data_IF_455378585117
#
_entry.id   IF_455378585117
#
_cell.length_a   1.000
_cell.length_b   1.000
_cell.length_c   1.000
_cell.angle_alpha   90.00
_cell.angle_beta   90.00
_cell.angle_gamma   90.00
#
_symmetry.space_group_name_H-M   'P 1'
#
loop_
_entity.id
_entity.type
_entity.pdbx_description
1 polymer ?
#
# COMPACT_ATOMS: atom_id res chain seq x y z
N UNK A 1 9.39 -16.10 9.62
CA UNK A 1 9.49 -15.31 9.25
C UNK A 1 9.05 -14.41 7.96
N UNK A 2 9.03 -15.61 6.66
CA UNK A 2 9.16 -15.41 5.28
C UNK A 2 8.26 -14.71 4.60
N UNK A 3 6.79 -14.66 5.58
CA UNK A 3 5.39 -13.99 5.07
C UNK A 3 5.32 -12.47 5.71
N UNK A 4 6.27 -12.41 6.66
CA UNK A 4 5.87 -10.54 7.15
C UNK A 4 5.79 -9.60 6.24
N UNK A 5 6.44 -9.74 5.08
CA UNK A 5 6.03 -8.25 4.08
C UNK A 5 4.64 -8.34 3.78
N UNK A 6 4.49 -9.77 3.58
CA UNK A 6 3.13 -9.97 2.98
C UNK A 6 1.86 -10.00 3.29
N UNK A 7 1.98 -9.96 4.88
CA UNK A 7 1.00 -9.30 6.09
C UNK A 7 1.28 -8.35 6.51
N UNK A 8 2.08 -7.73 6.35
CA UNK A 8 2.28 -6.21 6.71
C UNK A 8 1.33 -5.24 4.72
N UNK A 9 1.80 -5.44 4.02
CA UNK A 9 1.36 -5.15 2.77
C UNK A 9 -0.30 -5.23 3.26
N UNK A 10 -1.29 -6.30 3.52
CA UNK A 10 -2.63 -6.44 3.76
C UNK A 10 -3.25 -5.76 4.77
N UNK A 11 -2.47 -5.73 5.80
CA UNK A 11 -2.55 -4.98 7.13
C UNK A 11 -2.82 -3.69 6.59
N UNK A 12 -1.45 -2.51 5.88
CA UNK A 12 -1.39 -1.22 5.54
C UNK A 12 -2.80 -1.07 4.66
N UNK A 13 -3.01 -1.49 3.01
CA UNK A 13 -4.05 -1.66 2.67
C UNK A 13 -5.23 -1.77 3.20
N UNK A 14 -5.56 -2.74 4.26
CA UNK A 14 -6.96 -2.70 4.45
C UNK A 14 -7.31 -1.32 5.83
N UNK A 15 -5.94 -0.68 6.55
CA UNK A 15 -6.17 0.44 6.96
C UNK A 15 -6.55 1.38 6.51
N UNK A 16 -5.82 1.52 5.14
CA UNK A 16 -5.83 2.66 4.02
C UNK A 16 -7.86 2.53 3.87
N UNK A 17 -8.41 1.61 3.49
CA UNK A 17 -9.72 1.07 3.30
C UNK A 17 -10.45 1.48 4.44
N UNK A 18 -10.78 0.69 5.19
CA UNK A 18 -11.45 0.84 6.79
C UNK A 18 -11.15 2.31 7.18
N UNK A 19 -9.95 3.48 7.16
CA UNK A 19 -10.34 4.40 7.38
C UNK A 19 -11.69 5.29 6.68
N UNK A 20 -11.47 4.96 5.34
CA UNK A 20 -12.75 5.77 4.48
C UNK A 20 -13.86 5.69 5.22
N UNK A 21 -14.38 4.45 5.79
CA UNK A 21 -15.70 4.12 6.56
C UNK A 21 -15.83 4.77 7.80
N UNK A 22 -14.83 4.92 8.51
CA UNK A 22 -14.12 5.71 9.64
C UNK A 22 -14.51 6.68 9.29
N UNK A 23 -14.40 7.60 8.57
CA UNK A 23 -14.36 8.92 7.67
C UNK A 23 -15.65 9.15 6.79
N UNK A 24 -16.05 8.35 6.75
CA UNK A 24 -17.40 8.50 6.02
C UNK A 24 -18.72 9.16 7.03
N UNK A 25 -18.41 8.63 8.34
CA UNK A 25 -19.45 9.11 9.44
C UNK A 25 -19.28 10.48 9.80
N UNK A 26 -18.49 11.49 9.54
CA UNK A 26 -18.05 12.66 10.48
C UNK A 26 -17.87 14.15 9.54
N UNK A 27 -17.58 13.98 8.07
CA UNK A 27 -17.32 15.03 7.72
C UNK A 27 -17.66 15.28 6.07
N UNK A 28 -17.46 14.30 5.45
CA UNK A 28 -16.98 14.20 3.82
C UNK A 28 -18.10 14.20 2.87
N UNK A 29 -19.64 14.13 3.18
CA UNK A 29 -20.97 13.96 2.87
C UNK A 29 -21.18 15.46 2.07
N UNK A 30 -20.74 16.64 3.33
CA UNK A 30 -21.10 17.85 3.17
C UNK A 30 -20.50 18.49 2.04
N UNK A 31 -18.76 18.30 2.11
CA UNK A 31 -18.24 19.24 1.16
C UNK A 31 -17.98 18.22 -0.39
N UNK A 32 -17.66 17.03 -0.18
CA UNK A 32 -17.62 16.34 -1.50
C UNK A 32 -18.78 16.70 -2.41
N UNK A 33 -20.09 16.92 -2.25
CA UNK A 33 -21.42 16.67 -3.00
C UNK A 33 -21.39 17.95 -3.43
N UNK A 34 -21.27 19.12 -2.40
CA UNK A 34 -21.22 20.70 -3.12
C UNK A 34 -20.37 20.75 -3.98
N UNK A 35 -19.74 20.05 -3.92
CA UNK A 35 -17.76 21.03 -5.03
C UNK A 35 -18.47 20.08 -6.59
N UNK A 36 -19.04 18.94 -6.10
CA UNK A 36 -19.18 17.89 -7.65
C UNK A 36 -20.27 18.41 -8.03
N UNK A 37 -20.58 19.36 -8.39
CA UNK A 37 -21.70 19.78 -9.59
C UNK A 37 -21.92 19.42 -10.83
N UNK A 38 -22.91 18.49 -11.18
CA UNK A 38 -22.86 17.48 -12.42
C UNK A 38 -22.94 18.46 -13.69
N UNK A 39 -22.56 19.28 -14.21
CA UNK A 39 -22.44 20.03 -15.26
C UNK A 39 -21.05 19.81 -15.93
N UNK A 40 -19.96 20.06 -15.08
CA UNK A 40 -18.71 19.48 -15.34
C UNK A 40 -18.06 18.18 -15.62
N UNK A 41 -18.83 16.91 -15.38
CA UNK A 41 -18.83 15.50 -14.94
C UNK A 41 -18.84 14.65 -16.66
N UNK A 42 -19.25 15.29 -17.50
CA UNK A 42 -20.16 15.00 -18.93
C UNK A 42 -18.91 15.13 -19.37
N UNK A 43 -18.01 15.67 -19.68
CA UNK A 43 -17.02 16.36 -20.72
C UNK A 43 -15.76 16.04 -20.05
N UNK A 44 -15.21 16.03 -18.94
CA UNK A 44 -14.16 15.38 -18.24
C UNK A 44 -14.44 13.66 -17.85
N UNK A 45 -15.35 12.95 -17.56
CA UNK A 45 -15.57 11.39 -17.85
C UNK A 45 -15.04 11.12 -18.71
N UNK A 46 -15.38 11.47 -20.35
CA UNK A 46 -15.03 11.10 -21.69
C UNK A 46 -13.70 11.34 -21.76
N UNK A 47 -13.00 12.56 -21.21
CA UNK A 47 -11.58 12.11 -21.29
C UNK A 47 -10.86 11.13 -20.63
N UNK A 48 -11.59 10.59 -19.12
CA UNK A 48 -11.06 10.03 -18.13
C UNK A 48 -11.03 8.64 -18.01
N UNK A 49 -11.64 8.03 -18.71
CA UNK A 49 -11.94 6.99 -19.08
C UNK A 49 -10.91 6.38 -20.65
N UNK A 50 -9.98 6.87 -20.48
CA UNK A 50 -8.75 6.19 -21.32
C UNK A 50 -8.11 5.53 -20.82
N UNK A 51 -8.24 4.18 -21.24
CA UNK A 51 -7.16 2.71 -21.14
C UNK A 51 -5.93 3.09 -20.41
N UNK A 52 -4.96 3.88 -21.86
CA UNK A 52 -3.80 4.34 -21.40
C UNK A 52 -3.40 4.92 -20.37
N UNK A 53 -3.98 5.87 -19.86
CA UNK A 53 -4.18 6.97 -19.00
C UNK A 53 -4.09 6.21 -17.26
N UNK A 54 -5.04 5.35 -17.33
CA UNK A 54 -5.35 4.36 -16.12
C UNK A 54 -4.25 3.90 -15.74
N UNK A 55 -3.65 3.23 -17.04
CA UNK A 55 -2.52 2.08 -17.10
C UNK A 55 -1.21 2.72 -17.04
N UNK A 56 -0.88 4.30 -17.36
CA UNK A 56 0.24 5.02 -17.09
C UNK A 56 0.08 5.15 -15.34
N UNK A 57 -0.95 5.55 -14.94
CA UNK A 57 -0.87 5.82 -13.43
C UNK A 57 -0.69 4.70 -12.81
N UNK A 58 -1.03 3.24 -12.81
CA UNK A 58 -1.13 2.47 -11.81
C UNK A 58 0.48 2.14 -12.36
N UNK A 59 1.20 1.78 -13.04
CA UNK A 59 3.05 1.87 -13.52
C UNK A 59 3.44 2.80 -12.85
N UNK A 60 3.00 4.15 -12.73
CA UNK A 60 3.76 4.87 -11.84
C UNK A 60 3.30 4.42 -10.44
N UNK A 61 2.24 4.20 -10.07
CA UNK A 61 2.32 3.24 -8.51
C UNK A 61 3.41 2.45 -8.35
N UNK A 62 3.18 1.70 -9.39
CA UNK A 62 4.03 0.46 -8.84
C UNK A 62 5.39 0.64 -9.18
N UNK A 63 6.35 1.19 -9.83
CA UNK A 63 7.37 2.23 -9.60
C UNK A 63 8.08 2.52 -8.54
N UNK A 64 6.86 3.31 -8.01
CA UNK A 64 7.12 4.45 -6.61
C UNK A 64 6.79 3.48 -5.28
N UNK A 65 5.97 2.29 -5.64
CA UNK A 65 6.06 1.26 -5.00
C UNK A 65 7.37 0.23 -4.61
N UNK A 66 7.92 0.13 -5.68
CA UNK A 66 9.50 -0.64 -5.76
C UNK A 66 10.53 0.27 -5.42
N UNK A 67 10.34 1.25 -5.96
CA UNK A 67 11.26 2.21 -5.40
C UNK A 67 11.52 2.72 -3.76
N UNK A 68 10.13 2.16 -3.39
CA UNK A 68 10.16 2.00 -1.56
C UNK A 68 11.31 1.26 -1.07
N UNK A 69 11.63 -0.22 -1.71
CA UNK A 69 13.11 -0.75 -1.56
C UNK A 69 13.77 0.10 -1.08
N UNK A 70 14.18 1.12 -1.41
CA UNK A 70 15.64 2.06 -1.76
C UNK A 70 15.16 2.78 -0.38
N UNK A 71 13.63 3.05 -0.07
CA UNK A 71 13.60 4.35 0.81
C UNK A 71 13.18 3.64 1.98
N UNK A 72 13.75 2.23 2.51
CA UNK A 72 13.59 1.38 3.66
C UNK A 72 11.68 1.19 3.61
N UNK A 73 11.14 1.04 2.67
CA UNK A 73 9.81 0.76 2.17
C UNK A 73 8.59 1.99 2.66
N UNK A 74 9.02 3.43 2.67
CA UNK A 74 8.51 4.35 3.41
C UNK A 74 7.72 5.06 2.14
N UNK A 75 7.91 5.01 0.96
CA UNK A 75 7.46 5.14 -0.34
C UNK A 75 6.27 3.85 -0.46
N UNK A 76 6.76 2.96 -0.21
CA UNK A 76 5.36 1.81 0.10
C UNK A 76 4.14 2.16 0.59
N UNK A 77 4.77 2.51 1.98
CA UNK A 77 4.18 2.71 3.25
C UNK A 77 2.50 3.60 2.55
N UNK A 78 3.50 4.29 2.28
CA UNK A 78 2.56 5.96 2.13
C UNK A 78 1.79 5.31 0.44
N UNK A 79 2.02 4.82 0.09
CA UNK A 79 1.10 4.71 -1.23
C UNK A 79 0.08 3.44 -1.05
N UNK A 80 0.72 2.62 -0.31
CA UNK A 80 -0.57 1.54 -0.02
C UNK A 80 -1.75 2.08 0.52
N UNK A 81 -1.12 3.07 1.55
CA UNK A 81 -2.55 4.33 2.40
C UNK A 81 -3.30 5.06 1.59
N UNK A 82 -2.65 5.83 0.75
CA UNK A 82 -3.19 6.22 -0.46
C UNK A 82 -3.99 5.41 -1.53
N UNK A 83 -3.77 4.48 -2.14
CA UNK A 83 -4.33 3.51 -2.56
C UNK A 83 -5.49 2.72 -2.09
N UNK A 84 -5.32 2.43 -0.89
CA UNK A 84 -6.33 1.85 -0.15
C UNK A 84 -7.21 2.66 0.04
N UNK A 85 -7.15 4.13 0.31
CA UNK A 85 -8.21 4.80 0.63
C UNK A 85 -8.97 5.39 -0.60
N UNK A 86 -8.51 5.81 -1.84
CA UNK A 86 -8.92 5.79 -3.49
C UNK A 86 -9.74 4.86 -3.43
N UNK A 87 -9.58 3.73 -3.39
CA UNK A 87 -10.82 2.67 -3.43
C UNK A 87 -11.63 2.50 -2.77
N UNK A 88 -11.41 3.09 -1.20
CA UNK A 88 -12.49 2.87 -0.61
C UNK A 88 -13.37 4.00 -0.93
N UNK A 89 -12.99 5.31 -1.15
CA UNK A 89 -13.71 6.38 -1.50
C UNK A 89 -14.62 6.18 -2.86
N UNK A 90 -14.23 5.51 -3.97
CA UNK A 90 -14.40 4.44 -5.61
C UNK A 90 -15.57 3.99 -4.67
N UNK A 91 -14.94 3.38 -4.00
CA UNK A 91 -16.45 2.13 -4.02
C UNK A 91 -17.61 3.11 -2.36
N UNK A 92 -17.48 3.58 -1.70
CA UNK A 92 -17.73 4.35 -0.89
C UNK A 92 -18.97 5.20 -1.65
N UNK A 93 -18.56 5.94 -3.08
CA UNK A 93 -19.14 6.65 -3.85
C UNK A 93 -20.15 6.16 -4.79
N UNK A 94 -19.63 4.91 -4.82
CA UNK A 94 -20.81 4.80 -5.28
C UNK A 94 -22.10 3.60 -5.30
N UNK A 95 -21.91 3.49 -3.21
CA UNK A 95 -22.94 2.88 -2.66
C UNK A 95 -24.05 4.19 -2.67
N UNK A 96 -23.89 5.63 -3.01
CA UNK A 96 -24.90 6.62 -2.76
C UNK A 96 -25.90 7.15 -4.04
N UNK A 97 -25.23 5.96 -5.52
CA UNK A 97 -25.76 6.28 -6.38
C UNK A 97 -27.21 5.19 -6.35
N UNK A 98 -28.20 5.24 -7.90
CA UNK A 98 -29.15 4.70 -7.59
C UNK A 98 -28.58 3.25 -8.13
N UNK A 99 -28.02 3.02 -8.73
CA UNK A 99 -27.17 1.69 -9.20
C UNK A 99 -26.25 1.48 -9.37
N UNK A 100 -25.84 0.97 -7.81
CA UNK A 100 -24.57 1.03 -7.46
C UNK A 100 -23.67 -0.29 -7.72
N UNK A 101 -24.59 -1.62 -7.93
CA UNK A 101 -23.88 -2.84 -8.28
C UNK A 101 -23.82 -2.81 -10.26
N UNK A 102 -24.59 -1.93 -10.65
CA UNK A 102 -24.02 -1.89 -12.37
C UNK A 102 -22.85 -1.01 -12.23
N UNK A 103 -22.71 0.00 -11.45
CA UNK A 103 -21.19 0.60 -11.98
C UNK A 103 -20.10 -0.23 -11.30
N UNK A 104 -20.63 -1.04 -10.18
CA UNK A 104 -19.08 -1.69 -9.62
C UNK A 104 -18.98 -2.85 -10.43
N UNK A 105 -20.00 -3.37 -11.32
CA UNK A 105 -19.76 -4.28 -12.27
C UNK A 105 -19.05 -3.90 -13.28
N UNK A 106 -19.72 -2.62 -14.26
CA UNK A 106 -19.29 -2.03 -15.28
C UNK A 106 -18.08 -1.55 -15.55
N UNK A 107 -18.01 -0.64 -14.31
CA UNK A 107 -16.63 -0.17 -14.79
C UNK A 107 -15.31 -0.54 -12.94
N UNK A 108 -15.66 -0.27 -11.87
CA UNK A 108 -14.71 -0.79 -10.80
C UNK A 108 -14.36 -2.33 -11.14
N UNK A 109 -15.25 -2.90 -11.06
CA UNK A 109 -14.57 -4.56 -11.28
C UNK A 109 -13.43 -4.73 -12.48
N UNK A 110 -13.85 -4.92 -13.76
CA UNK A 110 -12.77 -4.83 -14.52
C UNK A 110 -11.06 -4.30 -14.24
N UNK A 111 -11.40 -3.49 -13.94
CA UNK A 111 -10.20 -2.70 -13.75
C UNK A 111 -9.44 -3.00 -12.56
N UNK A 112 -10.04 -2.93 -11.45
CA UNK A 112 -9.62 -3.37 -9.55
C UNK A 112 -9.02 -4.93 -9.58
N UNK A 113 -9.59 -5.91 -10.81
CA UNK A 113 -9.38 -7.47 -10.56
C UNK A 113 -7.71 -6.83 -11.14
N UNK A 114 -7.21 -6.55 -11.77
CA UNK A 114 -5.74 -6.50 -12.47
C UNK A 114 -4.82 -5.68 -11.80
N UNK A 115 -5.30 -4.27 -11.15
CA UNK A 115 -4.61 -3.08 -10.92
C UNK A 115 -4.57 -3.69 -8.55
N UNK A 116 -5.62 -4.29 -8.01
CA UNK A 116 -5.28 -4.81 -6.82
C UNK A 116 -3.84 -5.57 -6.84
N UNK A 117 -4.18 -6.62 -7.29
CA UNK A 117 -3.21 -7.47 -7.12
C UNK A 117 -1.89 -7.23 -7.86
N UNK A 118 -1.65 -6.61 -8.97
CA UNK A 118 -0.33 -5.86 -9.32
C UNK A 118 0.32 -4.87 -8.22
N UNK A 119 -0.60 -4.18 -7.51
CA UNK A 119 -0.39 -3.27 -6.70
C UNK A 119 0.40 -3.86 -5.32
N UNK A 120 -0.38 -5.09 -4.38
CA UNK A 120 0.06 -6.04 -3.92
C UNK A 120 1.04 -6.79 -3.92
N UNK A 121 1.76 -7.16 -4.91
CA UNK A 121 2.89 -7.72 -5.29
C UNK A 121 3.44 -6.92 -5.19
N UNK A 122 3.76 -5.60 -5.75
CA UNK A 122 4.13 -4.59 -5.96
C UNK A 122 4.82 -3.87 -4.84
N UNK A 123 4.17 -3.58 -3.98
CA UNK A 123 4.17 -3.70 -2.58
C UNK A 123 5.20 -4.52 -1.73
N UNK A 124 4.44 -5.86 -1.99
CA UNK A 124 5.71 -6.85 -0.95
C UNK A 124 7.29 -6.98 -1.91
N UNK A 125 7.24 -6.30 -3.06
CA UNK A 125 8.90 -6.20 -3.18
C UNK A 125 9.15 -5.37 -2.91
N UNK A 126 8.86 -4.03 -2.85
CA UNK A 126 8.97 -2.70 -2.20
C UNK A 126 9.51 -3.56 -0.84
N UNK A 127 8.94 -3.74 -0.04
CA UNK A 127 9.27 -3.76 1.83
C UNK A 127 9.94 -5.26 2.01
N UNK A 128 10.54 -6.50 0.68
CA UNK A 128 10.79 -7.43 1.25
C UNK A 128 12.77 -7.28 1.40
N UNK A 129 12.90 -6.13 -0.27
CA UNK A 129 14.28 -5.92 -0.22
C UNK A 129 14.93 -5.37 1.66
N UNK A 130 14.19 -4.17 2.07
CA UNK A 130 14.46 -3.62 3.41
C UNK A 130 14.82 -4.68 4.52
N UNK A 131 13.37 -5.69 4.20
CA UNK A 131 13.58 -6.58 5.17
C UNK A 131 14.06 -7.41 5.04
N UNK A 132 14.76 -7.71 4.15
CA UNK A 132 16.25 -8.84 4.50
C UNK A 132 17.18 -8.21 4.54
N UNK A 133 17.60 -6.81 3.87
CA UNK A 133 18.59 -6.41 4.81
C UNK A 133 18.55 -6.00 6.48
N UNK A 134 17.56 -5.49 6.92
CA UNK A 134 17.58 -6.10 7.81
C UNK A 134 17.67 -7.20 8.98
N UNK A 135 17.19 -8.32 8.89
CA UNK A 135 17.43 -9.52 8.72
C UNK A 135 18.95 -10.25 8.66
N UNK A 136 19.56 -9.51 7.97
CA UNK A 136 21.25 -9.91 7.54
C UNK A 136 22.04 -8.96 8.52
N UNK A 137 21.55 -7.96 9.02
CA UNK A 137 22.39 -7.02 10.08
C UNK A 137 22.24 -7.45 11.43
N UNK A 138 20.62 -8.22 11.90
CA UNK A 138 20.57 -8.84 12.89
C UNK A 138 21.37 -9.86 13.15
N UNK A 139 21.40 -10.64 12.33
CA UNK A 139 21.61 -12.25 12.42
C UNK A 139 23.43 -11.69 12.50
N UNK A 140 23.96 -10.67 11.99
CA UNK A 140 25.44 -10.39 11.92
C UNK A 140 25.85 -10.29 13.18
N UNK A 141 24.98 -9.07 13.73
CA UNK A 141 25.14 -8.45 15.24
C UNK A 141 25.23 -9.51 16.32
N UNK A 142 24.16 -10.45 15.93
CA UNK A 142 24.39 -11.48 17.18
C UNK A 142 25.47 -12.70 17.15
N UNK A 143 25.87 -12.76 15.66
CA UNK A 143 27.21 -13.72 15.45
C UNK A 143 28.36 -12.59 16.09
N UNK A 144 28.65 -11.34 16.05
CA UNK A 144 29.57 -10.84 17.19
C UNK A 144 29.52 -10.64 18.39
N UNK A 145 28.08 -11.03 18.91
CA UNK A 145 28.00 -10.67 20.38
C UNK A 145 28.76 -11.89 20.82
N UNK A 146 27.79 -13.33 20.36
CA UNK A 146 28.68 -14.73 20.70
C UNK A 146 30.06 -14.30 20.59
N UNK A 147 31.31 -14.25 19.80
CA UNK A 147 32.15 -14.10 19.74
C UNK A 147 32.81 -13.29 20.91
N UNK A 148 32.54 -12.05 20.94
CA UNK A 148 32.61 -11.41 22.39
C UNK A 148 32.78 -11.75 23.25
N UNK A 149 31.80 -12.63 23.68
CA UNK A 149 31.54 -13.38 25.15
C UNK A 149 32.22 -14.43 24.98
N UNK A 150 33.10 -15.30 24.00
CA UNK A 150 33.44 -16.31 24.25
C UNK A 150 34.89 -15.75 23.92
N UNK A 151 34.97 -14.30 23.86
CA UNK A 151 36.65 -14.17 24.06
C UNK A 151 36.71 -13.29 25.73
N UNK A 152 35.47 -13.30 26.51
CA UNK A 152 35.66 -12.89 27.81
C UNK A 152 35.63 -14.06 28.03
N UNK A 153 34.78 -14.86 28.11
CA UNK A 153 35.51 -16.64 28.84
C UNK A 153 36.70 -17.08 28.22
N UNK A 154 37.25 -16.87 27.47
CA UNK A 154 38.61 -17.37 27.47
C UNK A 154 39.60 -16.49 27.73
N UNK A 155 39.62 -15.49 27.99
CA UNK A 155 40.39 -14.60 28.81
C UNK A 155 40.40 -14.56 30.38
N UNK A 156 39.59 -15.37 30.31
CA UNK A 156 39.18 -15.61 32.58
C UNK A 156 39.92 -16.59 32.72
N UNK A 157 39.60 -17.39 31.74
CA UNK A 157 40.74 -19.02 31.69
C UNK A 157 41.73 -19.21 31.99
N UNK A 158 42.49 -17.97 31.62
CA UNK A 158 43.90 -17.53 31.44
C UNK A 158 44.34 -16.73 32.71
N UNK A 159 43.80 -16.33 33.32
CA UNK A 159 44.31 -15.53 34.84
C UNK A 159 43.98 -16.12 36.30
N UNK A 160 43.40 -17.81 35.62
CA UNK A 160 43.59 -18.54 37.09
C UNK A 160 44.73 -20.25 36.27
#
# INVERSE_FOLDING_TARGET
>A
MKKLPSILTILIFSIGFISVIIFINDLFINDFSKNYKGEEINQKLNIKFKFPTILINNLKVIFLMLAGSITFGLSTFINLIFNGFNVGVLIGSTFQTNEPLKLIAGLILPHGIFEIPAMLISAVAGFKIPYEVIQYLMDKLDENLWFSLLACVASEKKNH
#
